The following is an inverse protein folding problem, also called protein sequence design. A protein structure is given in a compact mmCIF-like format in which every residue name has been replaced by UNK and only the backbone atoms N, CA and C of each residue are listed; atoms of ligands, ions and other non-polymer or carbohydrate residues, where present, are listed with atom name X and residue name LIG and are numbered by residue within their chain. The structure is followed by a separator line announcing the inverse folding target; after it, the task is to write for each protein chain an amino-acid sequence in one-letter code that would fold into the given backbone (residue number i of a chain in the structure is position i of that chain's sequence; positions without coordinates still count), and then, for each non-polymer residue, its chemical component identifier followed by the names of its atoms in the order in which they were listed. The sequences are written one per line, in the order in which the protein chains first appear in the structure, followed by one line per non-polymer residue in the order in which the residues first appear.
data_IF_776010245185
#
_entry.id   IF_776010245185
#
_cell.length_a   1.000
_cell.length_b   1.000
_cell.length_c   1.000
_cell.angle_alpha   90.00
_cell.angle_beta   90.00
_cell.angle_gamma   90.00
#
_symmetry.space_group_name_H-M   'P 1'
#
loop_
_entity.id
_entity.type
_entity.pdbx_description
1 polymer ?
#
# COMPACT_ATOMS: atom_id res chain seq x y z
N UNK A 1 11.00 35.67 3.28
CA UNK A 1 12.04 36.06 4.04
C UNK A 1 12.43 34.42 3.68
N UNK A 2 13.25 34.04 3.16
CA UNK A 2 14.57 32.92 2.88
C UNK A 2 13.85 31.77 2.62
N UNK A 3 13.40 31.07 1.64
CA UNK A 3 13.30 29.42 1.29
C UNK A 3 14.88 29.52 1.47
N UNK A 4 15.08 28.37 2.45
CA UNK A 4 16.16 27.71 2.60
C UNK A 4 16.69 26.82 1.43
N UNK A 5 17.77 27.35 1.25
CA UNK A 5 18.35 26.58 -0.18
C UNK A 5 18.90 25.01 0.38
N UNK A 6 18.71 24.06 0.02
CA UNK A 6 19.26 22.88 -0.01
C UNK A 6 20.85 22.77 -0.53
N UNK A 7 21.41 23.34 0.74
CA UNK A 7 22.80 23.63 1.45
C UNK A 7 23.40 22.01 0.90
N UNK A 8 23.46 21.79 -0.05
CA UNK A 8 24.51 20.62 -0.37
C UNK A 8 25.66 20.17 0.81
N UNK A 9 25.50 19.94 1.39
CA UNK A 9 27.28 19.97 2.27
C UNK A 9 28.27 18.60 1.68
N UNK A 10 29.56 19.47 1.91
CA UNK A 10 30.51 18.83 1.74
C UNK A 10 30.65 17.30 2.22
N UNK A 11 30.81 16.34 1.33
CA UNK A 11 31.48 14.96 2.69
C UNK A 11 32.01 15.21 3.83
N UNK A 12 32.97 16.16 3.69
CA UNK A 12 34.30 16.56 4.85
C UNK A 12 33.18 17.37 5.82
N UNK A 13 32.27 18.42 5.52
CA UNK A 13 31.02 19.34 6.67
C UNK A 13 30.57 17.99 6.99
N UNK A 14 29.65 16.88 6.46
CA UNK A 14 28.68 16.37 6.62
C UNK A 14 29.53 15.24 7.77
N UNK A 15 30.73 14.80 7.64
CA UNK A 15 31.30 13.86 8.41
C UNK A 15 31.71 14.63 9.54
N UNK A 16 32.50 16.20 9.83
CA UNK A 16 32.60 17.27 11.05
C UNK A 16 31.22 16.99 11.57
N UNK A 17 29.98 17.25 11.17
CA UNK A 17 28.88 17.63 11.30
C UNK A 17 28.33 16.26 12.26
N UNK A 18 28.53 14.97 11.86
CA UNK A 18 27.89 13.72 12.22
C UNK A 18 28.77 13.67 13.63
N UNK A 19 30.10 14.10 13.80
CA UNK A 19 30.98 13.38 14.51
C UNK A 19 30.44 14.13 15.59
N UNK A 20 30.47 15.82 15.53
CA UNK A 20 30.27 16.70 16.72
C UNK A 20 28.56 16.27 17.07
N UNK A 21 27.65 15.26 16.46
CA UNK A 21 26.88 15.32 16.76
C UNK A 21 26.59 13.87 17.70
N UNK A 22 27.40 13.06 17.38
CA UNK A 22 27.45 11.80 18.61
C UNK A 22 28.56 12.56 19.61
N UNK A 23 29.11 13.04 19.53
CA UNK A 23 30.23 14.05 20.64
C UNK A 23 28.99 14.28 22.10
N UNK A 24 28.16 15.06 21.35
CA UNK A 24 27.05 15.55 21.90
C UNK A 24 25.74 14.50 22.57
N UNK A 25 25.60 13.58 21.87
CA UNK A 25 24.46 12.63 22.03
C UNK A 25 25.19 11.86 22.66
N UNK A 26 26.43 10.90 22.42
CA UNK A 26 26.60 9.95 23.73
C UNK A 26 26.43 9.46 25.11
N UNK A 27 26.64 10.77 25.77
CA UNK A 27 26.03 10.16 27.27
C UNK A 27 24.79 9.89 27.76
N UNK A 28 23.83 10.71 26.36
CA UNK A 28 22.37 10.40 26.67
C UNK A 28 21.98 8.89 25.99
N UNK A 29 22.65 8.39 25.04
CA UNK A 29 22.16 7.58 24.28
C UNK A 29 22.96 6.00 24.03
N UNK A 30 21.97 4.89 25.07
CA UNK A 30 22.50 4.04 24.90
C UNK A 30 22.32 3.21 24.01
N UNK A 31 23.42 2.62 22.84
CA UNK A 31 22.87 1.81 21.57
C UNK A 31 24.23 0.87 21.70
N UNK A 32 23.43 -0.65 21.42
CA UNK A 32 24.50 -1.53 21.15
C UNK A 32 23.52 -2.62 20.04
N UNK A 33 24.72 -3.26 19.21
CA UNK A 33 23.80 -4.04 18.20
C UNK A 33 23.45 -5.55 18.50
N UNK A 34 22.51 -5.98 17.86
CA UNK A 34 22.32 -7.56 18.23
C UNK A 34 23.67 -8.58 18.69
N UNK A 35 24.35 -8.33 17.05
CA UNK A 35 25.72 -9.06 17.01
C UNK A 35 26.50 -8.47 18.10
N UNK A 36 26.64 -8.01 18.87
CA UNK A 36 27.48 -8.23 20.00
C UNK A 36 26.54 -8.24 21.38
N UNK A 37 25.57 -8.96 21.59
CA UNK A 37 25.30 -9.49 22.69
C UNK A 37 24.24 -11.32 22.81
N UNK A 38 23.81 -11.02 20.79
CA UNK A 38 23.58 -12.71 20.93
C UNK A 38 24.04 -13.11 19.24
N UNK A 39 25.02 -14.62 19.71
CA UNK A 39 25.85 -14.86 19.00
C UNK A 39 25.03 -15.71 18.33
N UNK A 40 24.34 -16.51 18.44
CA UNK A 40 23.27 -17.30 18.27
C UNK A 40 22.11 -17.38 17.28
N UNK A 41 22.31 -15.76 16.99
CA UNK A 41 21.20 -15.31 16.23
C UNK A 41 21.51 -15.35 14.14
N UNK A 42 20.65 -16.04 13.51
CA UNK A 42 21.49 -16.21 11.98
C UNK A 42 21.44 -14.79 11.52
N UNK A 43 22.09 -14.27 10.66
CA UNK A 43 22.01 -13.26 9.57
C UNK A 43 20.36 -12.67 9.32
N UNK A 44 20.49 -11.94 9.63
CA UNK A 44 18.98 -11.06 8.43
C UNK A 44 19.45 -10.90 7.29
N UNK A 45 18.32 -11.46 6.31
CA UNK A 45 18.62 -11.89 4.99
C UNK A 45 17.30 -10.73 4.22
N UNK A 46 17.45 -10.10 3.44
CA UNK A 46 16.18 -9.05 2.58
C UNK A 46 16.31 -9.15 1.70
N UNK A 47 15.22 -9.90 1.19
CA UNK A 47 14.81 -10.36 -0.73
C UNK A 47 13.73 -9.44 -0.85
N UNK A 48 13.90 -8.50 -2.08
CA UNK A 48 13.16 -7.67 -2.56
C UNK A 48 12.43 -8.13 -3.74
N UNK A 49 11.03 -8.79 -3.89
CA UNK A 49 10.08 -9.26 -4.80
C UNK A 49 9.14 -8.71 -5.43
N UNK A 50 9.26 -8.78 -7.00
CA UNK A 50 8.54 -7.58 -7.48
C UNK A 50 7.57 -8.22 -8.03
N UNK A 51 6.26 -7.92 -7.81
CA UNK A 51 5.13 -8.41 -8.77
C UNK A 51 4.57 -7.77 -9.31
N UNK A 52 3.93 -8.62 -10.52
CA UNK A 52 3.13 -7.81 -11.86
C UNK A 52 1.86 -7.23 -11.29
N UNK A 53 1.35 -6.51 -12.07
CA UNK A 53 -0.26 -6.56 -11.89
C UNK A 53 -1.31 -7.29 -12.07
N UNK A 54 -2.29 -7.78 -11.76
CA UNK A 54 -3.19 -8.28 -12.07
C UNK A 54 -4.14 -7.65 -13.54
N UNK A 55 -4.92 -8.08 -14.41
CA UNK A 55 -5.84 -7.00 -15.43
C UNK A 55 -6.46 -6.23 -14.72
N UNK A 56 -7.06 -6.41 -13.70
CA UNK A 56 -7.84 -5.76 -12.69
C UNK A 56 -7.06 -4.24 -12.55
N UNK A 57 -6.01 -4.70 -11.71
CA UNK A 57 -5.29 -4.15 -11.25
C UNK A 57 -4.93 -2.82 -12.57
N UNK A 58 -4.13 -3.32 -13.74
CA UNK A 58 -3.81 -2.33 -14.57
C UNK A 58 -4.70 -1.73 -15.22
N UNK A 59 -6.01 -1.95 -15.23
CA UNK A 59 -7.73 -1.25 -16.14
C UNK A 59 -7.81 0.00 -14.57
N UNK A 60 -7.53 -0.49 -13.21
CA UNK A 60 -7.98 0.87 -12.44
C UNK A 60 -7.29 1.40 -12.38
N UNK A 61 -5.77 1.39 -12.52
CA UNK A 61 -4.45 1.75 -12.12
C UNK A 61 -4.40 2.86 -13.22
N UNK A 62 -4.49 2.22 -14.39
CA UNK A 62 -4.54 3.46 -15.55
C UNK A 62 -5.96 4.59 -15.69
N UNK A 63 -6.91 4.09 -15.05
CA UNK A 63 -8.10 4.74 -15.02
C UNK A 63 -7.83 6.17 -13.58
N UNK A 64 -7.36 5.54 -12.73
CA UNK A 64 -7.05 6.30 -11.73
C UNK A 64 -5.68 7.80 -11.75
N UNK A 65 -4.64 7.13 -12.58
CA UNK A 65 -3.54 7.91 -13.32
C UNK A 65 -4.56 9.08 -14.17
N UNK A 66 -4.98 8.62 -15.38
CA UNK A 66 -5.76 9.56 -15.89
C UNK A 66 -6.75 10.64 -15.40
N UNK A 67 -7.80 10.29 -14.31
CA UNK A 67 -8.40 11.31 -13.57
C UNK A 67 -7.46 11.75 -12.05
N UNK A 68 -6.49 10.98 -11.39
CA UNK A 68 -5.31 12.14 -10.55
C UNK A 68 -4.76 12.98 -11.39
N UNK A 69 -4.68 13.32 -12.31
CA UNK A 69 -3.54 14.20 -13.00
C UNK A 69 -4.08 15.43 -13.39
N UNK A 70 -6.06 15.59 -13.65
CA UNK A 70 -6.10 16.62 -14.47
C UNK A 70 -6.41 17.67 -13.37
N UNK A 71 -5.52 17.94 -12.69
CA UNK A 71 -5.94 19.42 -11.61
C UNK A 71 -4.40 19.97 -11.26
N UNK A 72 -3.57 19.37 -12.10
CA UNK A 72 -2.07 19.97 -12.06
C UNK A 72 -1.47 20.49 -13.91
N UNK A 73 -2.40 20.58 -14.43
CA UNK A 73 -2.05 21.15 -15.78
C UNK A 73 -2.54 22.58 -15.60
N UNK A 74 -1.97 23.66 -15.70
CA UNK A 74 -2.26 25.02 -15.32
C UNK A 74 -2.86 25.24 -16.28
N UNK A 75 -3.76 26.03 -16.24
CA UNK A 75 -4.71 27.26 -16.74
C UNK A 75 -5.55 27.93 -15.77
N UNK A 76 -5.33 28.76 -15.40
CA UNK A 76 -5.82 30.39 -14.94
C UNK A 76 -6.91 30.06 -13.39
N UNK A 77 -6.90 30.81 -12.71
CA UNK A 77 -6.84 31.59 -11.70
C UNK A 77 -8.37 30.74 -11.07
N UNK A 78 -7.85 30.71 -9.84
CA UNK A 78 -8.60 31.43 -8.75
C UNK A 78 -8.26 31.01 -7.07
N UNK A 79 -8.36 32.52 -6.43
CA UNK A 79 -7.41 32.97 -5.34
C UNK A 79 -7.89 31.75 -4.36
N UNK A 80 -7.63 30.67 -3.87
CA UNK A 80 -7.63 30.19 -2.45
C UNK A 80 -6.62 28.87 -2.36
N UNK A 81 -5.63 28.98 -2.59
CA UNK A 81 -4.49 27.96 -1.75
C UNK A 81 -4.54 27.75 -0.77
N UNK A 82 -5.23 26.14 -0.87
CA UNK A 82 -4.49 25.29 0.13
C UNK A 82 -5.27 23.67 -0.13
N UNK A 83 -5.71 23.50 -1.99
CA UNK A 83 -6.29 22.41 -2.03
C UNK A 83 -5.10 21.15 -2.67
N UNK A 84 -4.55 21.71 -3.34
CA UNK A 84 -3.77 20.82 -4.62
C UNK A 84 -3.24 19.70 -3.72
N UNK A 85 -2.32 19.76 -2.58
CA UNK A 85 -1.69 19.08 -2.25
C UNK A 85 -2.48 17.50 -1.76
N UNK A 86 -3.74 18.48 -1.25
CA UNK A 86 -4.32 16.98 -0.30
C UNK A 86 -5.28 16.30 -1.51
N UNK A 87 -5.56 16.63 -2.80
CA UNK A 87 -5.51 15.80 -3.80
C UNK A 87 -5.00 14.92 -4.46
N UNK A 88 -3.56 15.55 -4.33
CA UNK A 88 -2.89 14.21 -4.57
C UNK A 88 -2.18 13.54 -3.89
N UNK A 89 -2.63 13.50 -2.17
CA UNK A 89 -1.93 12.67 -1.30
C UNK A 89 -3.47 11.52 -1.36
N UNK A 90 -4.42 11.93 -2.02
CA UNK A 90 -5.51 10.69 -2.17
C UNK A 90 -5.43 9.93 -3.56
N UNK A 91 -4.86 10.78 -4.46
CA UNK A 91 -4.90 9.79 -5.29
C UNK A 91 -3.59 8.82 -5.40
N UNK A 92 -2.27 9.13 -4.73
CA UNK A 92 -1.43 7.91 -4.33
C UNK A 92 -1.34 7.22 -3.32
N UNK A 93 -3.00 7.92 -2.69
CA UNK A 93 -3.19 6.53 -1.78
C UNK A 93 -4.46 5.45 -1.90
N UNK A 94 -4.97 5.76 -3.31
CA UNK A 94 -5.98 5.21 -4.19
C UNK A 94 -4.97 3.83 -4.83
N UNK A 95 -3.77 4.63 -5.12
CA UNK A 95 -3.13 4.19 -6.21
C UNK A 95 -2.35 2.55 -5.50
N UNK A 96 -2.28 2.84 -4.18
CA UNK A 96 -1.32 1.87 -3.15
C UNK A 96 -2.76 1.23 -3.04
N UNK A 97 -3.86 1.28 -2.54
CA UNK A 97 -4.87 0.42 -2.54
C UNK A 97 -5.20 -0.68 -3.58
N UNK A 98 -5.07 -0.01 -4.75
CA UNK A 98 -4.76 -1.00 -6.25
C UNK A 98 -3.93 -2.02 -6.21
N UNK A 99 -2.84 -1.26 -5.95
CA UNK A 99 -1.53 -2.31 -6.09
C UNK A 99 -1.29 -3.39 -4.70
N UNK A 100 -2.28 -3.47 -3.79
CA UNK A 100 -2.83 -4.42 -2.68
C UNK A 100 -3.38 -4.91 -3.11
N UNK A 101 -4.66 -4.78 -3.26
CA UNK A 101 -5.86 -5.73 -4.00
C UNK A 101 -7.02 -4.77 -4.85
N UNK A 102 -7.09 -5.00 -5.27
CA UNK A 102 -8.63 -4.52 -5.94
C UNK A 102 -9.98 -3.60 -5.56
N UNK A 103 -9.69 -4.98 -4.98
CA UNK A 103 -11.25 -5.25 -3.63
C UNK A 103 -10.76 -3.64 -2.17
N UNK A 104 -10.14 -3.30 -2.54
CA UNK A 104 -10.06 -2.26 -1.01
C UNK A 104 -10.97 -1.08 -1.12
N UNK A 105 -11.55 -1.16 -2.23
CA UNK A 105 -12.63 0.29 -2.63
C UNK A 105 -13.74 -0.15 -2.19
N UNK A 106 -14.29 0.26 -1.72
CA UNK A 106 -15.97 0.45 -0.81
C UNK A 106 -16.89 1.48 -2.37
N UNK A 107 -16.32 2.33 -2.45
CA UNK A 107 -16.39 3.13 -3.88
C UNK A 107 -15.47 3.75 -4.16
N UNK A 108 -16.09 3.26 -5.63
CA UNK A 108 -15.11 4.30 -7.12
C UNK A 108 -16.13 5.24 -7.23
N UNK A 109 -15.99 6.74 -7.25
CA UNK A 109 -17.04 7.52 -8.14
C UNK A 109 -16.25 7.74 -8.94
N UNK A 110 -16.93 7.38 -10.36
CA UNK A 110 -16.71 7.13 -11.42
C UNK A 110 -18.00 9.13 -12.16
N UNK A 111 -17.16 10.05 -12.23
CA UNK A 111 -17.64 10.93 -12.50
C UNK A 111 -17.53 10.74 -14.12
N UNK A 112 -18.69 10.35 -14.85
CA UNK A 112 -19.10 10.62 -16.50
C UNK A 112 -19.11 12.01 -17.14
N UNK A 113 -18.36 12.79 -17.94
CA UNK A 113 -18.20 14.03 -18.73
C UNK A 113 -18.74 13.38 -19.77
N UNK A 114 -20.23 14.21 -19.61
CA UNK A 114 -21.09 14.29 -20.92
C UNK A 114 -21.19 15.57 -21.21
N UNK A 115 -20.74 16.01 -22.56
CA UNK A 115 -20.54 17.21 -23.36
C UNK A 115 -21.44 18.40 -22.62
N UNK A 116 -22.53 18.34 -21.97
CA UNK A 116 -23.20 19.49 -21.39
C UNK A 116 -23.82 19.08 -19.74
N UNK A 117 -23.66 17.76 -18.86
CA UNK A 117 -24.33 17.53 -18.09
C UNK A 117 -23.23 16.80 -16.99
N UNK A 118 -23.39 17.45 -15.66
CA UNK A 118 -22.33 16.58 -14.84
C UNK A 118 -22.99 15.99 -14.18
N UNK A 119 -23.11 14.13 -14.57
CA UNK A 119 -23.93 13.40 -14.05
C UNK A 119 -22.37 12.36 -13.04
N UNK A 120 -22.40 12.30 -11.72
CA UNK A 120 -22.06 11.47 -11.05
C UNK A 120 -22.61 10.70 -10.76
N UNK A 121 -21.99 9.33 -11.16
CA UNK A 121 -22.20 7.80 -11.00
C UNK A 121 -21.97 7.15 -10.19
N UNK A 122 -22.29 6.42 -9.42
CA UNK A 122 -21.70 5.66 -8.08
C UNK A 122 -21.64 4.74 -8.77
N UNK A 123 -20.28 3.67 -9.09
CA UNK A 123 -20.65 2.45 -9.17
C UNK A 123 -20.51 1.91 -8.00
N UNK A 124 -21.37 0.74 -8.12
CA UNK A 124 -21.26 -0.41 -7.38
C UNK A 124 -20.04 -1.11 -6.95
N UNK A 125 -19.93 -1.41 -5.65
CA UNK A 125 -18.57 -1.88 -5.23
C UNK A 125 -17.87 -2.54 -6.04
N UNK A 126 -16.70 -2.62 -6.38
CA UNK A 126 -16.02 -3.51 -7.95
C UNK A 126 -15.59 -4.92 -6.85
N UNK A 127 -15.86 -5.24 -5.95
CA UNK A 127 -16.39 -6.68 -5.14
C UNK A 127 -17.90 -6.95 -5.79
N UNK A 128 -18.97 -6.13 -5.63
CA UNK A 128 -20.22 -6.61 -5.47
C UNK A 128 -20.67 -6.94 -7.05
N UNK A 129 -20.01 -5.92 -7.63
CA UNK A 129 -20.37 -6.06 -9.54
C UNK A 129 -19.33 -7.45 -9.98
N UNK A 130 -18.08 -7.92 -9.57
CA UNK A 130 -17.99 -8.70 -10.05
C UNK A 130 -18.00 -9.82 -9.55
N UNK A 131 -18.82 -9.73 -9.07
CA UNK A 131 -19.48 -11.02 -8.33
C UNK A 131 -20.47 -11.46 -8.35
N UNK A 132 -21.79 -10.09 -8.61
CA UNK A 132 -23.15 -10.62 -9.64
C UNK A 132 -22.52 -11.07 -10.80
N UNK A 133 -21.76 -9.92 -11.81
CA UNK A 133 -21.22 -11.09 -13.18
C UNK A 133 -20.58 -12.38 -12.96
N UNK A 134 -19.63 -12.74 -11.68
CA UNK A 134 -19.61 -14.14 -11.69
C UNK A 134 -20.54 -15.43 -11.14
N UNK A 135 -21.42 -14.75 -10.17
CA UNK A 135 -22.87 -15.31 -10.33
C UNK A 135 -22.47 -15.98 -9.04
N UNK A 136 -22.07 -15.19 -7.59
CA UNK A 136 -21.77 -15.77 -6.50
C UNK A 136 -22.97 -15.07 -5.53
N UNK A 137 -23.69 -15.89 -5.09
CA UNK A 137 -25.31 -15.56 -4.44
C UNK A 137 -25.42 -14.83 -3.76
N UNK A 138 -23.78 -14.36 -2.79
CA UNK A 138 -24.06 -13.62 -1.28
C UNK A 138 -23.12 -12.47 -1.68
N UNK A 139 -22.68 -12.02 -3.00
CA UNK A 139 -21.76 -10.63 -3.49
C UNK A 139 -20.30 -11.14 -3.15
N UNK A 140 -20.34 -12.05 -1.83
CA UNK A 140 -18.68 -12.31 -1.27
C UNK A 140 -17.88 -13.17 -2.54
N UNK A 141 -16.96 -12.40 -2.65
CA UNK A 141 -16.01 -12.90 -3.60
C UNK A 141 -14.82 -13.97 -2.59
N UNK A 142 -14.52 -15.19 -3.31
CA UNK A 142 -14.03 -16.09 -2.59
C UNK A 142 -13.03 -17.56 -3.50
N UNK A 143 -12.25 -17.39 -2.82
CA UNK A 143 -11.13 -18.53 -3.65
C UNK A 143 -10.23 -18.33 -4.56
N UNK A 144 -10.45 -18.77 -6.05
CA UNK A 144 -9.49 -18.06 -6.85
C UNK A 144 -9.91 -16.97 -7.71
N UNK A 145 -10.94 -16.35 -7.58
CA UNK A 145 -11.04 -15.10 -7.73
C UNK A 145 -10.96 -13.80 -6.92
N UNK A 146 -10.77 -14.42 -5.74
CA UNK A 146 -9.77 -13.30 -4.50
C UNK A 146 -8.43 -12.96 -4.97
N UNK A 147 -7.43 -14.09 -4.62
CA UNK A 147 -6.58 -13.93 -5.11
C UNK A 147 -5.43 -13.62 -6.35
N UNK A 148 -6.73 -14.65 -7.61
CA UNK A 148 -6.36 -14.15 -9.09
C UNK A 148 -6.36 -12.82 -9.31
N UNK A 149 -7.05 -11.83 -8.68
CA UNK A 149 -7.48 -10.50 -8.49
C UNK A 149 -6.23 -9.19 -8.48
N UNK A 150 -5.48 -9.86 -7.45
CA UNK A 150 -4.39 -9.40 -6.78
C UNK A 150 -2.56 -10.04 -7.70
N UNK A 151 -1.87 -9.16 -8.18
CA UNK A 151 -0.28 -10.12 -8.27
C UNK A 151 0.16 -10.30 -7.11
N UNK A 152 0.36 -9.64 -6.22
CA UNK A 152 0.55 -9.73 -4.67
C UNK A 152 0.12 -11.06 -4.08
N UNK A 153 -1.22 -11.14 -4.38
CA UNK A 153 -1.95 -12.65 -3.91
C UNK A 153 -1.85 -13.77 -4.40
N UNK A 154 -1.84 -13.62 -6.02
CA UNK A 154 -1.42 -14.51 -6.55
C UNK A 154 0.12 -15.14 -6.53
N UNK A 155 0.99 -14.05 -5.83
CA UNK A 155 2.27 -14.80 -5.07
C UNK A 155 2.70 -15.15 -4.19
N UNK A 156 1.65 -14.83 -3.25
CA UNK A 156 1.59 -15.70 -1.61
C UNK A 156 0.95 -16.22 -2.22
N UNK A 157 -0.02 -16.96 -2.80
CA UNK A 157 -0.64 -18.37 -3.27
C UNK A 157 0.61 -19.14 -3.60
N UNK A 158 1.40 -19.22 -3.99
CA UNK A 158 2.41 -19.99 -5.02
C UNK A 158 3.70 -20.29 -3.54
N UNK A 159 3.90 -19.13 -2.62
CA UNK A 159 4.78 -18.71 -1.58
C UNK A 159 4.17 -19.62 -0.43
N UNK A 160 3.73 -18.96 0.27
CA UNK A 160 2.43 -19.69 1.32
C UNK A 160 2.72 -21.20 1.74
N UNK A 161 1.86 -21.80 0.65
CA UNK A 161 1.89 -23.36 1.00
C UNK A 161 3.23 -24.11 0.49
N UNK A 162 4.37 -23.60 0.36
CA UNK A 162 5.35 -24.23 0.03
C UNK A 162 5.87 -24.17 2.17
N UNK A 163 5.96 -22.75 2.19
CA UNK A 163 6.52 -22.33 3.40
C UNK A 163 5.91 -23.43 4.99
N UNK A 164 4.36 -23.35 4.70
CA UNK A 164 3.38 -24.18 5.21
C UNK A 164 3.91 -25.37 5.56
N UNK A 165 4.32 -26.10 4.17
CA UNK A 165 4.92 -27.75 4.15
C UNK A 165 6.02 -27.31 5.06
N UNK A 166 6.99 -26.65 5.00
CA UNK A 166 8.52 -26.55 5.21
C UNK A 166 7.89 -26.39 7.01
N UNK A 167 6.62 -25.62 7.70
CA UNK A 167 6.65 -25.46 8.41
C UNK A 167 7.41 -24.32 9.19
N UNK A 168 7.67 -23.56 8.44
CA UNK A 168 8.13 -22.10 8.78
C UNK A 168 6.39 -21.21 9.07
N UNK A 169 7.23 -20.43 10.48
CA UNK A 169 6.16 -19.13 10.53
C UNK A 169 6.32 -18.07 10.15
N UNK A 170 5.06 -17.50 9.69
CA UNK A 170 5.22 -16.34 8.92
C UNK A 170 4.82 -15.53 9.33
N UNK A 171 5.34 -14.19 9.46
CA UNK A 171 5.38 -12.78 9.97
C UNK A 171 4.49 -11.73 8.79
N UNK A 172 3.21 -11.49 8.66
CA UNK A 172 3.04 -10.48 7.77
C UNK A 172 2.59 -9.05 8.27
N UNK A 173 2.92 -8.26 7.67
CA UNK A 173 2.98 -6.63 7.74
C UNK A 173 1.93 -5.94 6.89
N UNK A 174 0.80 -5.50 7.30
CA UNK A 174 -0.26 -4.29 6.46
C UNK A 174 -0.17 -3.51 6.71
N UNK A 175 -0.29 -2.37 6.03
CA UNK A 175 -0.01 -0.52 6.44
C UNK A 175 -1.63 -0.72 6.75
N UNK A 176 -2.57 -0.79 5.65
CA UNK A 176 -3.92 -0.47 6.05
C UNK A 176 -4.56 -2.03 6.61
N UNK A 177 -5.28 -1.46 7.22
CA UNK A 177 -6.44 -2.71 8.21
C UNK A 177 -7.46 -3.32 7.44
N UNK A 178 -7.89 -2.49 6.29
CA UNK A 178 -8.98 -3.14 5.00
C UNK A 178 -8.67 -4.17 4.56
N UNK A 179 -6.89 -4.12 4.67
CA UNK A 179 -6.24 -5.19 3.77
C UNK A 179 -6.04 -6.75 4.69
N UNK A 180 -5.90 -6.18 5.72
CA UNK A 180 -6.18 -7.64 6.94
C UNK A 180 -7.42 -7.85 6.56
N UNK A 181 -8.44 -7.87 6.21
CA UNK A 181 -9.77 -8.20 6.10
C UNK A 181 -9.50 -8.93 5.07
N UNK A 182 -9.20 -8.46 4.10
CA UNK A 182 -9.42 -9.46 2.84
C UNK A 182 -8.13 -10.42 2.98
N UNK A 183 -6.91 -10.54 3.65
CA UNK A 183 -6.27 -11.41 4.01
C UNK A 183 -6.68 -12.35 5.14
N UNK A 184 -7.56 -12.19 6.00
CA UNK A 184 -8.81 -13.27 6.25
C UNK A 184 -9.27 -14.04 5.77
N UNK A 185 -10.11 -13.04 4.55
CA UNK A 185 -10.92 -14.49 3.90
C UNK A 185 -9.84 -15.02 2.70
N UNK A 186 -8.75 -14.96 2.59
CA UNK A 186 -7.87 -15.33 1.73
C UNK A 186 -7.34 -17.03 2.49
N UNK A 187 -7.14 -16.42 3.92
CA UNK A 187 -6.64 -17.46 4.98
C UNK A 187 -7.57 -18.67 5.33
N UNK A 188 -9.03 -17.82 5.41
CA UNK A 188 -9.96 -19.52 5.48
C UNK A 188 -10.27 -19.70 3.78
N UNK A 189 -9.97 -19.70 3.53
CA UNK A 189 -10.34 -20.13 2.20
C UNK A 189 -9.18 -21.38 2.00
N UNK A 190 -7.63 -20.85 2.00
CA UNK A 190 -6.45 -21.90 1.90
C UNK A 190 -7.06 -22.93 3.45
N UNK A 191 -7.42 -22.86 4.67
CA UNK A 191 -7.29 -23.40 5.45
C UNK A 191 -6.01 -22.97 6.49
N UNK A 192 -5.38 -21.83 6.53
CA UNK A 192 -4.51 -21.32 6.97
C UNK A 192 -4.65 -20.73 8.69
N UNK A 193 -4.42 -21.19 9.56
CA UNK A 193 -4.34 -21.03 10.71
C UNK A 193 -3.31 -19.27 11.01
N UNK A 194 -4.59 -18.65 11.75
CA UNK A 194 -3.43 -17.11 11.52
C UNK A 194 -4.39 -16.61 13.35
N UNK A 195 -3.37 -15.62 13.43
CA UNK A 195 -3.73 -14.47 14.05
C UNK A 195 -3.51 -13.39 13.61
N UNK A 196 -4.57 -12.21 14.16
CA UNK A 196 -4.74 -11.14 13.59
C UNK A 196 -4.27 -9.99 15.26
N UNK A 197 -3.52 -8.99 14.75
CA UNK A 197 -2.79 -7.87 15.52
C UNK A 197 -3.21 -6.91 14.84
N UNK A 198 -4.12 -5.63 15.74
CA UNK A 198 -4.38 -4.28 14.66
C UNK A 198 -4.65 -3.29 16.11
N UNK A 199 -4.55 -2.25 15.80
CA UNK A 199 -4.48 -0.91 17.00
C UNK A 199 -5.66 -0.76 17.26
N UNK A 200 -7.27 -1.74 16.71
CA UNK A 200 -8.61 -1.37 16.71
C UNK A 200 -9.12 -1.71 18.43
N UNK A 201 -7.89 -2.02 19.24
CA UNK A 201 -8.22 -2.34 20.93
C UNK A 201 -7.19 -1.21 21.56
N UNK A 202 -6.48 -0.61 21.11
CA UNK A 202 -5.82 0.19 22.07
C UNK A 202 -6.05 1.33 21.80
#
# INVERSE_FOLDING_TARGET
TLIDPQVDLNEEETILIIRRLHKVLRPFLLRRLKKEVESQLPEKVEYVIKCDMSAIQRVLYRHMQGRGILLTDGSEKDKKGKGGAKTLMNTIMQLKKICNHPYMFPHIEVRYMFPHIEVRYMFPHIEESFAEHLGFPNGVISGHELYRASGKFELLDRILPKLHVTNHRVLLFCQMTSLMTIMEDYFAYRNFLYLRLDGMYL
#
